data_IF_341998786024
#
_entry.id   IF_341998786024
#
_cell.length_a   1.000
_cell.length_b   1.000
_cell.length_c   1.000
_cell.angle_alpha   90.00
_cell.angle_beta   90.00
_cell.angle_gamma   90.00
#
_symmetry.space_group_name_H-M   'P 1'
#
loop_
_entity.id
_entity.type
_entity.pdbx_description
1 polymer ?
#
# COMPACT_ATOMS: atom_id res chain seq x y z
N UNK A 1 -19.50 -20.30 -4.15
CA UNK A 1 -18.89 -20.16 -5.57
C UNK A 1 -17.64 -20.78 -4.41
N UNK A 2 -17.37 -21.98 -5.97
CA UNK A 2 -16.15 -22.86 -5.81
C UNK A 2 -14.70 -21.82 -5.76
N UNK A 3 -13.34 -21.91 -4.76
CA UNK A 3 -12.46 -21.21 -5.03
C UNK A 3 -12.28 -20.41 -6.38
N UNK A 4 -12.16 -21.69 -7.09
CA UNK A 4 -11.81 -21.62 -8.91
C UNK A 4 -12.73 -20.70 -9.69
N UNK A 5 -13.90 -20.64 -9.05
CA UNK A 5 -14.90 -20.08 -9.87
C UNK A 5 -14.71 -18.54 -9.34
N UNK A 6 -14.44 -18.15 -8.13
CA UNK A 6 -14.18 -17.09 -7.84
C UNK A 6 -12.80 -16.11 -8.25
N UNK A 7 -11.37 -17.04 -8.01
CA UNK A 7 -10.79 -16.60 -8.80
C UNK A 7 -11.03 -16.24 -10.49
N UNK A 8 -11.78 -16.98 -11.31
CA UNK A 8 -12.02 -16.78 -12.61
C UNK A 8 -12.62 -15.39 -12.53
N UNK A 9 -13.66 -15.56 -11.90
CA UNK A 9 -14.55 -14.10 -11.70
C UNK A 9 -13.40 -12.79 -12.01
N UNK A 10 -12.83 -12.82 -10.67
CA UNK A 10 -11.80 -11.62 -10.42
C UNK A 10 -10.95 -11.67 -11.81
N UNK A 11 -9.98 -12.52 -12.25
CA UNK A 11 -9.40 -12.46 -13.29
C UNK A 11 -9.96 -11.86 -14.49
N UNK A 12 -11.24 -12.24 -15.00
CA UNK A 12 -11.92 -11.55 -15.97
C UNK A 12 -12.14 -9.86 -15.74
N UNK A 13 -11.83 -9.90 -14.24
CA UNK A 13 -12.44 -8.12 -14.24
C UNK A 13 -10.98 -7.19 -14.85
N UNK A 14 -11.20 -6.48 -15.93
CA UNK A 14 -10.40 -6.04 -16.58
C UNK A 14 -9.22 -5.17 -16.01
N UNK A 15 -7.93 -6.10 -16.05
CA UNK A 15 -7.05 -5.20 -15.05
C UNK A 15 -6.04 -3.58 -15.95
N UNK A 16 -6.69 -3.58 -16.92
CA UNK A 16 -5.95 -2.08 -17.98
C UNK A 16 -6.95 -1.95 -18.30
N UNK A 17 -7.97 -0.96 -17.70
CA UNK A 17 -9.06 -0.31 -18.06
C UNK A 17 -8.71 1.43 -17.86
N UNK A 18 -9.24 2.46 -17.78
CA UNK A 18 -9.19 3.73 -17.71
C UNK A 18 -9.23 3.68 -16.37
N UNK A 19 -7.96 3.97 -15.57
CA UNK A 19 -8.20 4.14 -13.73
C UNK A 19 -9.54 4.84 -13.55
N UNK A 20 -10.51 4.52 -12.87
CA UNK A 20 -11.46 4.96 -12.39
C UNK A 20 -10.92 6.60 -11.46
N UNK A 21 -11.86 7.57 -10.93
CA UNK A 21 -11.70 8.39 -10.12
C UNK A 21 -11.23 8.06 -8.45
N UNK A 22 -10.64 8.66 -7.79
CA UNK A 22 -10.61 8.17 -5.96
C UNK A 22 -12.21 8.54 -5.92
N UNK A 23 -12.86 9.07 -6.50
CA UNK A 23 -14.28 9.44 -5.68
C UNK A 23 -15.31 8.11 -6.00
N UNK A 24 -14.79 7.91 -7.23
CA UNK A 24 -15.78 6.27 -7.12
C UNK A 24 -14.77 4.78 -6.47
N UNK A 25 -13.95 4.99 -6.49
CA UNK A 25 -12.75 4.23 -5.13
C UNK A 25 -13.83 4.32 -4.01
N UNK A 26 -13.88 5.69 -3.24
CA UNK A 26 -14.03 5.75 -2.20
C UNK A 26 -16.15 5.45 -1.99
N UNK A 27 -16.41 5.77 -3.15
CA UNK A 27 -17.99 5.50 -3.02
C UNK A 27 -18.14 4.11 -3.00
N UNK A 28 -17.57 3.26 -3.45
CA UNK A 28 -17.05 1.99 -3.89
C UNK A 28 -17.01 1.59 -2.20
N UNK A 29 -15.87 1.96 -1.69
CA UNK A 29 -15.64 1.61 0.01
C UNK A 29 -16.45 2.31 0.94
N UNK A 30 -17.62 2.84 0.78
CA UNK A 30 -18.38 3.47 1.36
C UNK A 30 -19.37 2.95 1.38
N UNK A 31 -19.74 1.88 0.53
CA UNK A 31 -20.82 0.98 0.33
C UNK A 31 -20.40 -0.37 0.93
N UNK A 32 -19.18 -0.38 0.82
CA UNK A 32 -18.26 -1.35 1.95
C UNK A 32 -18.19 -1.36 3.37
N UNK A 33 -18.82 0.03 3.71
CA UNK A 33 -18.95 0.42 5.00
C UNK A 33 -17.65 0.89 5.16
N UNK A 34 -16.78 1.15 4.67
CA UNK A 34 -15.36 2.03 4.85
C UNK A 34 -14.78 1.32 6.11
N UNK A 35 -14.37 0.19 5.34
CA UNK A 35 -13.50 -0.64 6.36
C UNK A 35 -12.21 -0.29 6.71
N UNK A 36 -11.75 -0.08 8.07
CA UNK A 36 -10.51 0.13 8.60
C UNK A 36 -10.80 1.76 9.01
N UNK A 37 -11.71 2.41 8.78
CA UNK A 37 -11.84 3.49 9.50
C UNK A 37 -11.13 3.83 11.06
N UNK A 38 -10.14 4.36 11.28
CA UNK A 38 -9.61 4.89 12.38
C UNK A 38 -8.81 3.67 12.76
N UNK A 39 -8.52 2.70 11.82
CA UNK A 39 -7.23 2.11 12.50
C UNK A 39 -6.06 2.49 11.91
N UNK A 40 -4.91 2.02 11.78
CA UNK A 40 -2.91 2.15 11.91
C UNK A 40 -2.83 2.12 10.29
N UNK A 41 -2.71 3.11 9.67
CA UNK A 41 -2.73 2.55 8.29
C UNK A 41 -1.10 2.92 8.18
N UNK A 42 -0.26 2.05 7.17
CA UNK A 42 1.34 2.61 6.50
C UNK A 42 1.41 2.55 5.41
N UNK A 43 0.76 3.56 4.57
CA UNK A 43 0.79 3.37 3.00
C UNK A 43 2.34 3.27 2.43
N UNK A 44 2.42 2.67 1.81
CA UNK A 44 3.58 2.19 0.80
C UNK A 44 3.39 2.54 -0.49
N UNK A 45 3.99 3.82 -0.72
CA UNK A 45 4.57 3.72 -2.67
C UNK A 45 5.87 3.95 -3.20
N UNK A 46 5.84 3.28 -3.88
CA UNK A 46 7.62 3.50 -4.79
C UNK A 46 8.00 3.01 -5.92
N UNK A 47 8.93 2.75 -6.66
CA UNK A 47 9.05 1.91 -7.44
C UNK A 47 9.68 0.31 -7.38
N UNK A 48 10.92 0.80 -6.36
CA UNK A 48 11.65 -0.42 -6.50
C UNK A 48 11.30 -0.60 -4.66
N UNK A 49 11.46 -1.65 -4.35
CA UNK A 49 11.45 -2.13 -2.36
C UNK A 49 10.14 -1.87 -1.58
N UNK A 50 8.90 -1.66 -2.40
CA UNK A 50 7.81 -1.77 -1.65
C UNK A 50 7.64 -3.00 -0.78
N UNK A 51 7.21 -3.96 -1.72
CA UNK A 51 6.89 -5.09 -0.92
C UNK A 51 8.11 -5.18 0.46
N UNK A 52 9.30 -5.15 -0.16
CA UNK A 52 10.38 -5.41 0.86
C UNK A 52 9.87 -4.27 2.55
N UNK A 53 9.76 -3.07 1.92
CA UNK A 53 9.43 -2.42 3.38
C UNK A 53 8.22 -3.04 4.10
N UNK A 54 7.22 -2.94 3.08
CA UNK A 54 6.01 -3.53 3.72
C UNK A 54 6.02 -5.01 4.61
N UNK A 55 6.93 -5.93 3.91
CA UNK A 55 7.40 -6.96 4.92
C UNK A 55 8.20 -7.06 5.97
N UNK A 56 8.85 -5.69 6.29
CA UNK A 56 9.97 -5.70 7.46
C UNK A 56 8.86 -5.09 8.26
N UNK A 57 7.83 -3.71 7.99
CA UNK A 57 6.85 -2.91 8.88
C UNK A 57 6.21 -4.20 9.59
N UNK A 58 5.37 -5.52 8.18
CA UNK A 58 4.57 -6.31 9.34
C UNK A 58 5.73 -6.89 9.94
N UNK A 59 6.62 -7.52 9.81
CA UNK A 59 7.63 -8.37 10.93
C UNK A 59 7.71 -7.65 12.13
N UNK A 60 8.17 -6.36 12.12
CA UNK A 60 8.15 -6.05 13.34
C UNK A 60 7.04 -5.61 14.27
N UNK A 61 5.90 -5.17 13.30
CA UNK A 61 4.46 -5.45 14.18
C UNK A 61 4.39 -6.53 14.84
N UNK A 62 4.51 -7.24 13.88
CA UNK A 62 3.84 -8.88 14.62
C UNK A 62 5.05 -9.33 15.86
N UNK A 63 6.29 -9.17 15.55
CA UNK A 63 6.90 -9.36 16.77
C UNK A 63 6.30 -7.96 17.76
N UNK A 64 6.19 -7.31 18.01
CA UNK A 64 5.57 -6.04 18.87
C UNK A 64 4.09 -6.49 19.44
N UNK A 65 3.64 -7.94 19.34
CA UNK A 65 2.70 -8.33 19.54
C UNK A 65 1.06 -7.80 18.66
N UNK A 66 1.34 -7.28 17.83
CA UNK A 66 0.04 -6.23 16.62
C UNK A 66 -0.60 -7.13 16.09
N UNK A 67 -1.80 -7.43 15.92
CA UNK A 67 -3.00 -7.78 14.96
C UNK A 67 -2.30 -6.78 13.71
N UNK A 68 -1.84 -7.48 12.56
CA UNK A 68 -1.44 -6.62 11.57
C UNK A 68 -2.17 -7.65 10.40
N UNK A 69 -2.59 -6.87 9.17
CA UNK A 69 -3.40 -6.66 8.15
C UNK A 69 -2.41 -6.61 6.99
N UNK A 70 -1.91 -6.94 6.17
CA UNK A 70 -1.04 -6.43 4.80
C UNK A 70 -1.63 -6.79 3.31
N UNK A 71 -1.80 -5.70 2.77
CA UNK A 71 -2.35 -5.82 1.28
C UNK A 71 -0.89 -5.94 0.47
N UNK A 72 -0.66 -6.59 -0.59
CA UNK A 72 0.01 -6.35 -1.50
C UNK A 72 0.28 -6.61 -2.95
N UNK A 73 1.19 -5.95 -3.35
CA UNK A 73 1.41 -6.60 -5.27
C UNK A 73 2.37 -6.41 -5.61
N UNK A 74 2.39 -7.46 -6.87
CA UNK A 74 1.75 -8.73 -7.48
C UNK A 74 1.57 -9.95 -6.32
N UNK A 75 0.70 -10.98 -6.74
CA UNK A 75 1.04 -12.15 -6.47
C UNK A 75 2.16 -13.30 -6.77
N UNK A 76 2.65 -14.31 -6.48
CA UNK A 76 4.00 -14.98 -7.24
C UNK A 76 2.69 -16.21 -7.76
N UNK A 77 1.59 -16.85 -6.87
CA UNK A 77 1.27 -17.81 -7.44
C UNK A 77 -0.50 -17.84 -6.72
N UNK A 78 -0.61 -17.28 -5.77
CA UNK A 78 -2.60 -17.37 -5.56
C UNK A 78 -2.81 -15.97 -5.16
N UNK A 79 -3.74 -15.38 -5.64
CA UNK A 79 -4.61 -14.69 -4.99
C UNK A 79 -4.77 -14.14 -4.20
N UNK A 80 -4.83 -15.34 -2.96
CA UNK A 80 -4.57 -15.08 -1.76
C UNK A 80 -3.63 -14.29 -0.84
N UNK A 81 -2.25 -14.66 -1.82
CA UNK A 81 -1.04 -13.63 -1.13
C UNK A 81 -1.08 -12.43 -1.00
N UNK A 82 -1.97 -11.63 -1.82
CA UNK A 82 -2.56 -10.27 -2.09
C UNK A 82 -3.37 -9.94 -0.36
N UNK A 83 -3.69 -10.40 0.43
CA UNK A 83 -4.38 -10.23 1.53
C UNK A 83 -3.79 -11.04 2.76
N UNK A 84 -3.09 -10.51 3.27
CA UNK A 84 -2.30 -11.00 4.80
C UNK A 84 -2.70 -10.99 5.95
N UNK A 85 -2.72 -11.71 7.12
CA UNK A 85 -3.87 -11.41 8.46
C UNK A 85 -2.69 -12.24 9.37
N UNK A 86 -1.62 -11.00 10.43
CA UNK A 86 -1.08 -11.74 10.90
C UNK A 86 -0.18 -12.80 10.55
N UNK A 87 0.89 -12.18 9.53
CA UNK A 87 1.79 -12.97 8.34
C UNK A 87 1.51 -14.19 7.63
N UNK A 88 0.20 -14.34 7.81
CA UNK A 88 -0.02 -15.84 6.73
C UNK A 88 -1.65 -15.13 5.54
N UNK A 89 -0.95 -15.94 4.55
CA UNK A 89 -2.15 -15.15 3.60
C UNK A 89 -3.56 -16.04 4.00
N UNK A 90 -4.88 -15.40 3.65
CA UNK A 90 -6.17 -15.66 3.59
C UNK A 90 -6.46 -16.99 3.43
N UNK A 91 -6.95 -17.83 3.87
CA UNK A 91 -7.46 -18.86 3.65
C UNK A 91 -9.06 -18.94 2.62
N UNK A 92 -8.88 -20.17 1.94
CA UNK A 92 -9.54 -20.20 0.36
C UNK A 92 -10.90 -19.96 0.49
N UNK A 93 -11.11 -20.67 2.05
CA UNK A 93 -13.05 -20.37 2.43
C UNK A 93 -13.39 -18.33 3.08
N UNK A 94 -12.12 -17.70 3.47
CA UNK A 94 -12.23 -16.15 3.88
C UNK A 94 -12.63 -16.15 3.01
N UNK A 95 -11.63 -16.56 1.74
CA UNK A 95 -11.63 -15.38 0.59
C UNK A 95 -12.72 -15.80 -0.71
N UNK A 96 -13.60 -16.91 -0.63
CA UNK A 96 -14.52 -17.09 -1.05
C UNK A 96 -15.90 -16.06 -0.14
N UNK A 97 -15.77 -15.98 0.93
CA UNK A 97 -16.63 -15.57 2.01
C UNK A 97 -16.62 -14.13 1.59
N UNK A 98 -15.45 -13.01 1.50
CA UNK A 98 -15.17 -12.00 1.40
C UNK A 98 -15.55 -11.24 -0.01
N UNK A 99 -14.75 -12.11 -0.48
CA UNK A 99 -15.39 -11.85 -2.13
C UNK A 99 -17.03 -12.03 -2.76
N UNK A 100 -17.96 -12.90 -1.88
CA UNK A 100 -19.09 -12.72 -2.15
C UNK A 100 -19.51 -11.39 -1.68
N UNK A 101 -19.11 -10.91 -0.54
CA UNK A 101 -19.68 -9.42 0.42
C UNK A 101 -19.51 -8.13 -1.05
N UNK A 102 -18.05 -8.40 -1.19
CA UNK A 102 -17.45 -7.74 -1.99
C UNK A 102 -18.06 -7.32 -3.73
N UNK A 103 -18.37 -8.41 -4.03
CA UNK A 103 -19.18 -9.42 -5.21
C UNK A 103 -20.88 -8.59 -5.47
N UNK A 104 -21.74 -8.48 -4.22
CA UNK A 104 -22.89 -7.67 -3.91
C UNK A 104 -22.71 -6.41 -4.00
N UNK A 105 -22.07 -5.76 -3.58
CA UNK A 105 -21.68 -4.19 -3.50
C UNK A 105 -20.99 -3.53 -4.79
N UNK A 106 -20.58 -4.86 -5.35
CA UNK A 106 -20.16 -4.25 -7.23
C UNK A 106 -21.47 -3.95 -7.82
N UNK A 107 -22.39 -4.97 -7.79
CA UNK A 107 -23.36 -5.30 -8.44
C UNK A 107 -23.97 -4.80 -8.39
N UNK A 108 -24.33 -4.11 -7.09
CA UNK A 108 -25.46 -3.28 -6.84
C UNK A 108 -24.97 -1.18 -7.35
N UNK A 109 -23.60 -1.04 -7.38
CA UNK A 109 -23.17 -0.34 -7.99
C UNK A 109 -23.86 -0.16 -9.58
N UNK A 110 -23.20 -1.16 -10.04
CA UNK A 110 -23.73 -1.20 -11.48
C UNK A 110 -24.98 -0.99 -11.96
N UNK A 111 -26.02 -1.78 -10.49
CA UNK A 111 -27.46 -1.02 -10.80
C UNK A 111 -27.95 -0.17 -10.55
N UNK A 112 -27.18 1.01 -10.31
CA UNK A 112 -27.12 2.33 -9.86
C UNK A 112 -26.38 3.40 -11.15
N UNK A 113 -25.88 2.31 -12.26
CA UNK A 113 -25.03 3.29 -13.26
C UNK A 113 -23.59 3.43 -12.95
N UNK A 114 -23.16 3.30 -11.81
CA UNK A 114 -21.71 3.47 -11.99
C UNK A 114 -20.87 1.99 -12.67
N UNK A 115 -19.64 2.20 -13.24
CA UNK A 115 -18.40 1.39 -13.51
C UNK A 115 -18.33 0.34 -12.48
N UNK A 116 -18.34 -0.97 -12.73
CA UNK A 116 -17.24 -1.95 -11.92
C UNK A 116 -16.20 -1.80 -11.22
N UNK A 117 -16.20 -1.83 -10.20
CA UNK A 117 -15.01 -1.60 -9.49
C UNK A 117 -13.70 -2.62 -10.47
N UNK A 118 -12.44 -1.92 -10.96
CA UNK A 118 -11.53 -2.26 -11.63
C UNK A 118 -10.76 -3.76 -10.64
N UNK A 119 -10.11 -4.52 -11.40
CA UNK A 119 -9.26 -5.49 -10.64
C UNK A 119 -8.64 -4.94 -9.42
N UNK A 120 -7.70 -4.14 -9.73
CA UNK A 120 -7.18 -3.89 -8.34
C UNK A 120 -8.07 -3.21 -7.05
N UNK A 121 -8.87 -1.96 -7.26
CA UNK A 121 -9.94 -1.70 -6.43
C UNK A 121 -11.30 -2.49 -6.04
N UNK A 122 -11.48 -3.90 -6.80
CA UNK A 122 -11.87 -4.87 -6.22
C UNK A 122 -11.00 -5.63 -5.33
N UNK A 123 -9.58 -5.99 -5.35
CA UNK A 123 -9.44 -6.86 -4.63
C UNK A 123 -8.69 -5.76 -3.04
N UNK A 124 -8.59 -4.95 -3.60
CA UNK A 124 -8.46 -3.75 -2.41
C UNK A 124 -9.53 -3.57 -1.83
N UNK A 125 -10.53 -3.59 -1.93
CA UNK A 125 -12.06 -3.63 -0.93
C UNK A 125 -11.58 -5.22 -0.29
N UNK A 126 -11.86 -6.08 -1.27
CA UNK A 126 -12.13 -7.48 -0.16
C UNK A 126 -10.54 -7.28 0.58
N UNK A 127 -9.31 -6.57 0.80
CA UNK A 127 -8.22 -6.80 1.74
C UNK A 127 -8.88 -6.26 3.15
N UNK A 128 -9.41 -4.82 2.67
CA UNK A 128 -9.54 -3.73 3.43
C UNK A 128 -10.83 -4.24 4.86
N UNK A 129 -11.93 -5.33 3.50
CA UNK A 129 -13.16 -5.71 4.23
C UNK A 129 -12.62 -7.01 5.80
N UNK A 130 -11.68 -7.89 4.65
CA UNK A 130 -10.83 -9.16 5.29
C UNK A 130 -10.50 -8.35 6.73
N UNK A 131 -9.47 -7.22 6.77
CA UNK A 131 -8.76 -6.56 7.92
C UNK A 131 -9.87 -6.34 9.06
N UNK A 132 -10.85 -5.57 8.65
CA UNK A 132 -11.90 -5.02 9.65
C UNK A 132 -12.60 -6.04 10.23
N UNK A 133 -12.74 -7.15 9.69
CA UNK A 133 -13.93 -8.68 10.02
C UNK A 133 -12.31 -9.34 10.94
N UNK A 134 -10.96 -9.27 10.42
CA UNK A 134 -10.35 -9.83 11.76
C UNK A 134 -9.47 -9.07 12.74
N UNK A 135 -10.01 -7.53 12.80
CA UNK A 135 -9.40 -7.05 13.82
C UNK A 135 -8.09 -6.39 13.60
N UNK A 136 -7.55 -5.92 12.80
CA UNK A 136 -6.38 -5.60 12.32
C UNK A 136 -6.12 -4.07 12.97
N UNK A 137 -5.43 -4.06 13.99
CA UNK A 137 -4.66 -2.91 14.99
C UNK A 137 -4.14 -2.14 13.80
N UNK A 138 -3.19 -2.67 12.85
CA UNK A 138 -2.28 -2.48 12.06
C UNK A 138 -2.39 -3.14 10.23
N UNK A 139 -2.31 -1.73 9.07
CA UNK A 139 -2.90 -2.30 8.37
C UNK A 139 -1.53 -1.79 7.02
N UNK A 140 -0.81 -2.45 6.53
CA UNK A 140 0.35 -2.71 6.41
C UNK A 140 -0.01 -2.30 4.26
N UNK A 141 0.09 -1.33 3.61
CA UNK A 141 -0.30 -0.88 2.82
C UNK A 141 -0.05 -0.82 1.37
N UNK A 142 0.59 -1.61 0.69
CA UNK A 142 1.15 -1.26 -0.51
C UNK A 142 0.20 -0.82 -2.03
N UNK A 143 0.82 0.61 -2.32
CA UNK A 143 0.59 0.91 -3.28
C UNK A 143 0.12 -0.05 -5.11
N UNK A 144 -0.68 -0.63 -6.22
CA UNK A 144 -0.53 -1.14 -7.30
C UNK A 144 0.45 -0.40 -7.97
N UNK A 145 -0.27 0.91 -8.42
CA UNK A 145 0.59 1.78 -9.65
C UNK A 145 0.92 2.77 -9.04
N UNK A 146 1.86 3.92 -8.95
CA UNK A 146 1.91 5.38 -8.68
C UNK A 146 2.01 5.35 -7.36
N UNK A 147 0.83 6.58 -7.03
CA UNK A 147 0.41 6.74 -5.80
C UNK A 147 -0.91 7.94 -5.81
N UNK A 148 -0.97 9.05 -6.28
CA UNK A 148 -1.68 10.03 -6.84
C UNK A 148 -3.17 8.96 -7.03
N UNK A 149 -3.05 8.34 -7.73
CA UNK A 149 -4.32 8.11 -8.24
C UNK A 149 -4.37 6.01 -8.33
N UNK A 150 -4.13 5.73 -7.27
CA UNK A 150 -3.88 3.99 -6.74
C UNK A 150 -5.33 4.43 -6.11
N UNK A 151 -6.12 3.16 -6.02
CA UNK A 151 -7.05 2.57 -5.56
C UNK A 151 -6.60 2.57 -4.12
N UNK A 152 -5.86 2.17 -3.08
CA UNK A 152 -5.30 2.78 -2.16
C UNK A 152 -5.02 4.19 -1.26
N UNK A 153 -5.12 5.18 -2.50
CA UNK A 153 -4.90 6.35 -1.51
C UNK A 153 -6.06 6.60 -1.97
N UNK A 154 -7.67 6.06 -1.85
CA UNK A 154 -9.03 6.40 -1.77
C UNK A 154 -9.04 6.31 0.21
N UNK A 155 -7.89 6.12 1.00
CA UNK A 155 -7.85 5.80 2.36
C UNK A 155 -7.35 7.66 2.87
N UNK A 156 -7.67 8.10 3.36
CA UNK A 156 -7.87 9.77 3.59
C UNK A 156 -6.96 9.68 4.85
N UNK A 157 -6.83 9.35 5.64
CA UNK A 157 -5.89 9.05 6.98
C UNK A 157 -5.27 8.19 7.34
N UNK A 158 -3.80 7.71 6.96
CA UNK A 158 -3.19 7.07 6.91
C UNK A 158 -2.29 7.42 8.88
N UNK A 159 -1.79 6.52 9.30
CA UNK A 159 -0.94 6.52 10.36
C UNK A 159 0.84 7.12 9.71
N UNK A 160 1.03 6.55 8.62
CA UNK A 160 2.48 7.08 7.94
C UNK A 160 2.30 6.71 6.82
N UNK A 161 2.87 7.84 6.11
CA UNK A 161 3.45 7.29 4.56
C UNK A 161 4.76 7.40 4.28
N UNK A 162 5.32 6.18 3.03
CA UNK A 162 6.73 5.39 3.08
C UNK A 162 6.60 5.66 1.62
N UNK A 163 7.69 6.23 1.34
CA UNK A 163 7.96 6.32 -0.26
C UNK A 163 9.43 5.60 -0.38
N UNK A 164 9.57 4.40 -0.98
CA UNK A 164 10.53 3.84 -1.16
C UNK A 164 11.76 4.38 -2.47
N UNK A 165 12.25 3.70 -3.08
CA UNK A 165 13.55 4.27 -4.16
C UNK A 165 12.52 4.76 -5.37
N UNK A 166 12.73 5.26 -6.01
CA UNK A 166 12.19 6.01 -7.08
C UNK A 166 12.85 6.21 -8.24
N UNK A 167 12.81 5.18 -9.68
CA UNK A 167 13.19 5.00 -10.63
C UNK A 167 12.42 5.00 -11.76
N UNK A 168 12.85 4.95 -13.11
CA UNK A 168 12.12 4.85 -14.39
C UNK A 168 11.24 3.61 -14.39
N UNK A 169 10.09 3.65 -14.49
CA UNK A 169 8.90 2.40 -14.31
C UNK A 169 7.93 3.54 -15.47
N UNK A 170 7.33 2.05 -15.47
CA UNK A 170 5.53 2.36 -16.41
C UNK A 170 5.71 4.06 -16.27
N UNK A 171 6.71 4.08 -17.71
CA UNK A 171 6.69 5.60 -18.00
C UNK A 171 5.76 5.64 -18.76
N UNK A 172 5.14 5.34 -19.71
CA UNK A 172 3.99 5.68 -20.17
C UNK A 172 2.77 6.38 -19.66
N UNK A 173 2.56 5.79 -17.95
CA UNK A 173 1.73 5.89 -17.20
C UNK A 173 2.00 7.09 -16.11
N UNK A 174 2.96 7.08 -15.91
CA UNK A 174 3.57 8.37 -14.59
C UNK A 174 4.30 8.87 -15.05
N UNK A 175 4.78 9.14 -16.14
CA UNK A 175 5.66 10.23 -16.85
C UNK A 175 7.27 9.60 -17.21
N UNK A 176 7.82 10.19 -18.05
CA UNK A 176 9.03 10.10 -18.26
C UNK A 176 10.24 10.80 -17.57
N UNK A 177 10.07 11.27 -16.48
CA UNK A 177 11.06 11.85 -15.95
C UNK A 177 10.77 11.46 -14.49
N UNK A 178 11.97 11.35 -13.72
CA UNK A 178 11.93 11.10 -11.77
C UNK A 178 10.97 11.89 -11.27
N UNK A 179 11.11 13.29 -11.72
CA UNK A 179 10.19 14.52 -11.35
C UNK A 179 8.65 13.77 -11.23
N UNK A 180 8.57 13.56 -12.05
CA UNK A 180 7.21 13.26 -12.81
C UNK A 180 6.68 11.91 -11.92
N UNK A 181 7.49 11.03 -11.96
CA UNK A 181 7.37 9.79 -11.21
C UNK A 181 6.95 9.70 -9.91
N UNK A 182 8.10 11.13 -9.35
CA UNK A 182 7.70 10.80 -7.52
C UNK A 182 6.62 11.74 -7.05
N UNK A 183 6.17 12.50 -8.37
CA UNK A 183 4.83 13.59 -8.00
C UNK A 183 3.90 12.86 -7.95
N UNK A 184 4.04 11.28 -8.90
CA UNK A 184 2.68 10.35 -9.11
C UNK A 184 2.88 9.63 -7.34
N UNK A 185 4.00 9.40 -7.05
CA UNK A 185 4.40 8.42 -5.56
C UNK A 185 4.12 9.52 -4.18
N UNK A 186 3.91 11.12 -4.68
CA UNK A 186 3.89 11.51 -3.37
C UNK A 186 2.57 12.27 -3.49
N UNK A 187 1.66 11.79 -4.22
CA UNK A 187 0.25 11.74 -4.02
C UNK A 187 -0.06 11.31 -2.89
N UNK A 188 0.62 10.08 -2.44
CA UNK A 188 0.05 9.61 -0.83
C UNK A 188 0.34 10.37 0.57
N UNK A 189 1.03 11.68 0.18
CA UNK A 189 1.35 12.57 1.13
C UNK A 189 0.12 12.93 1.82
N UNK A 190 -0.38 13.18 3.27
CA UNK A 190 -1.48 13.83 3.30
C UNK A 190 -1.20 14.88 4.22
N UNK A 191 -1.91 15.85 4.80
CA UNK A 191 -1.87 17.11 5.64
C UNK A 191 -1.56 16.11 7.06
N UNK A 192 -0.90 16.62 7.80
CA UNK A 192 -0.03 16.07 9.28
C UNK A 192 0.41 14.73 9.41
N UNK A 193 0.07 13.91 8.09
CA UNK A 193 0.52 12.51 8.03
C UNK A 193 2.11 12.68 7.93
N UNK A 194 2.72 11.95 9.09
CA UNK A 194 4.67 12.13 8.81
C UNK A 194 4.85 11.18 7.58
N UNK A 195 5.44 11.49 6.64
CA UNK A 195 6.11 10.78 5.32
C UNK A 195 7.63 10.39 5.46
N UNK A 196 7.97 9.27 5.29
CA UNK A 196 9.22 8.93 5.52
C UNK A 196 10.07 8.24 3.78
N UNK A 197 11.11 8.59 3.39
CA UNK A 197 11.31 8.49 1.87
C UNK A 197 12.94 8.38 1.75
N UNK A 198 13.11 7.67 0.70
CA UNK A 198 14.40 7.28 0.34
C UNK A 198 15.07 8.80 -0.04
N UNK A 199 16.26 8.86 0.44
CA UNK A 199 16.89 9.91 -0.21
C UNK A 199 18.12 10.18 -1.24
N UNK A 200 17.87 8.64 -1.77
CA UNK A 200 19.36 8.57 -2.78
C UNK A 200 19.04 9.71 -3.93
N UNK A 201 18.17 9.89 -4.24
CA UNK A 201 18.25 10.70 -5.41
C UNK A 201 17.56 12.26 -5.53
N UNK A 202 18.56 12.89 -5.64
CA UNK A 202 17.95 14.69 -5.14
C UNK A 202 16.97 15.51 -5.65
N UNK A 203 16.57 14.81 -6.81
CA UNK A 203 15.33 15.17 -7.76
C UNK A 203 13.79 14.50 -7.41
N UNK A 204 14.29 13.22 -7.49
CA UNK A 204 12.89 12.45 -6.31
C UNK A 204 12.74 12.96 -4.98
N UNK A 205 14.01 13.82 -4.19
CA UNK A 205 13.70 14.20 -2.55
C UNK A 205 13.64 15.51 -2.55
N UNK A 206 13.62 16.48 -3.92
CA UNK A 206 12.88 17.67 -3.45
C UNK A 206 11.78 17.69 -3.94
N UNK A 207 10.96 16.82 -5.01
CA UNK A 207 9.42 16.48 -5.12
C UNK A 207 8.58 16.27 -3.84
N UNK A 208 9.47 15.21 -3.40
CA UNK A 208 9.20 15.03 -2.37
C UNK A 208 8.71 16.18 -0.99
N UNK A 209 10.03 16.44 -0.89
CA UNK A 209 9.90 17.52 0.16
C UNK A 209 8.85 18.82 -0.21
N UNK A 210 9.36 19.42 -1.51
CA UNK A 210 7.90 20.47 -1.49
C UNK A 210 6.48 19.51 -2.06
N UNK A 211 6.55 18.34 -2.03
CA UNK A 211 4.75 17.97 -2.30
C UNK A 211 4.72 18.14 -0.37
N UNK A 212 5.62 17.64 0.84
CA UNK A 212 5.06 17.19 1.74
C UNK A 212 4.84 18.70 2.50
N UNK A 213 5.60 19.86 1.92
CA UNK A 213 6.10 21.35 2.80
C UNK A 213 4.18 21.77 2.28
N UNK A 214 3.73 21.93 1.07
CA UNK A 214 3.08 22.21 0.69
C UNK A 214 1.44 21.46 1.38
N UNK A 215 1.57 20.44 1.67
CA UNK A 215 0.51 19.82 2.50
C UNK A 215 0.78 19.90 3.57
N UNK A 216 1.88 21.00 4.79
CA UNK A 216 1.95 20.83 5.55
C UNK A 216 2.31 19.13 6.20
N UNK A 217 2.72 18.15 5.68
CA UNK A 217 3.43 16.89 6.44
C UNK A 217 4.74 17.13 6.81
N UNK A 218 4.50 16.60 8.33
CA UNK A 218 6.07 16.30 8.66
C UNK A 218 6.97 15.18 7.50
N UNK A 219 8.14 15.57 7.30
CA UNK A 219 9.02 14.55 6.26
C UNK A 219 10.34 14.28 6.63
N UNK A 220 10.66 13.10 6.63
CA UNK A 220 12.00 12.58 6.98
C UNK A 220 12.38 11.89 5.92
N UNK A 221 13.78 12.40 5.66
CA UNK A 221 14.50 12.07 4.56
C UNK A 221 15.71 10.94 5.23
N UNK A 222 15.80 9.35 4.39
CA UNK A 222 16.38 8.46 4.66
C UNK A 222 18.04 8.75 4.03
N UNK A 223 18.97 8.65 4.68
CA UNK A 223 20.22 9.40 3.98
C UNK A 223 21.18 8.23 3.67
N UNK A 224 21.85 7.86 2.32
CA UNK A 224 22.46 6.47 2.73
C UNK A 224 24.12 6.63 3.75
N UNK A 225 24.14 7.55 3.99
CA UNK A 225 24.90 7.91 5.21
C UNK A 225 24.65 7.52 6.42
N UNK A 226 23.78 7.81 6.73
CA UNK A 226 22.94 7.87 8.29
C UNK A 226 22.58 6.23 8.35
N UNK A 227 23.28 4.97 7.38
CA UNK A 227 23.04 3.72 7.70
C UNK A 227 24.80 3.10 7.69
N UNK A 228 25.23 2.68 8.55
CA UNK A 228 26.64 2.07 8.71
C UNK A 228 26.48 0.63 8.66
N UNK A 229 26.78 -0.07 7.15
CA UNK A 229 26.75 -1.62 7.71
C UNK A 229 27.85 -1.76 8.98
N UNK A 230 27.79 -2.52 9.44
CA UNK A 230 29.20 -3.20 10.47
C UNK A 230 29.41 -4.30 9.76
N UNK A 231 28.39 -5.39 9.97
CA UNK A 231 29.03 -6.94 9.36
C UNK A 231 27.68 -7.50 8.46
N UNK A 232 27.88 -7.99 7.40
CA UNK A 232 26.73 -8.91 6.83
C UNK A 232 27.29 -10.56 6.92
N UNK A 233 26.54 -11.00 7.22
CA UNK A 233 26.89 -13.09 7.00
C UNK A 233 25.67 -13.56 6.43
N UNK A 234 26.13 -14.67 6.52
CA UNK A 234 24.58 -15.89 6.16
C UNK A 234 23.58 -15.51 6.71
N UNK A 235 23.59 -15.31 8.31
CA UNK A 235 22.11 -15.14 8.73
C UNK A 235 21.71 -13.68 9.45
N UNK A 236 22.53 -12.60 9.72
CA UNK A 236 22.12 -11.25 10.19
C UNK A 236 23.07 -10.38 9.10
N UNK A 237 22.92 -8.93 9.24
CA UNK A 237 23.36 -8.02 8.88
C UNK A 237 23.24 -7.21 10.19
N UNK A 238 24.71 -6.98 10.39
CA UNK A 238 24.12 -5.77 11.83
C UNK A 238 24.29 -4.46 11.18
N UNK A 239 24.39 -3.74 11.64
CA UNK A 239 24.37 -1.73 11.24
C UNK A 239 23.59 -1.04 12.27
N UNK A 240 24.32 -0.08 12.21
CA UNK A 240 24.18 1.31 13.26
C UNK A 240 23.44 2.03 12.35
N UNK A 241 22.50 3.12 13.03
CA UNK A 241 22.10 4.10 12.15
C UNK A 241 22.54 5.34 12.83
N UNK A 242 23.00 6.40 12.62
CA UNK A 242 23.55 7.70 12.68
C UNK A 242 22.20 8.85 12.89
N UNK A 243 21.45 8.51 14.02
CA UNK A 243 20.52 9.43 14.67
C UNK A 243 21.48 10.56 14.91
N UNK A 244 20.69 12.14 15.30
CA UNK A 244 21.08 12.89 15.72
C UNK A 244 20.66 12.77 17.16
N UNK A 245 20.28 12.08 17.15
CA UNK A 245 19.62 11.79 18.91
C UNK A 245 20.24 10.22 19.47
N UNK A 246 20.65 9.34 19.18
CA UNK A 246 21.07 8.25 20.04
C UNK A 246 22.31 7.59 18.98
N UNK A 247 23.55 7.36 19.80
CA UNK A 247 24.39 6.04 19.07
C UNK A 247 23.85 4.32 19.59
N UNK A 248 22.77 4.60 19.40
CA UNK A 248 21.81 2.74 19.42
C UNK A 248 22.43 2.00 18.62
N UNK A 249 22.99 1.15 18.92
CA UNK A 249 23.72 -0.31 18.46
C UNK A 249 22.85 -1.20 18.18
N UNK A 250 21.81 -1.11 17.00
CA UNK A 250 20.78 -2.73 17.46
C UNK A 250 21.45 -3.81 16.59
#
# INVERSE_FOLDING_TARGET
MKYEEVVRYIEDIPKFTKKHTLLHTREFMRRLGNPCQGRKVLHVAGTNGKGSVCAYMQAILLFEGKRVGFFTSPHLVKLNERIRINGKDIDDDTFCRIFAKVRQVAEELEKEGMEHPSYFEFLYGMGMLAFEENDAEYIVLETGLGGRLDATNSFEHPFLSVITSIGLDHTEILGDTIEKIAGEKAGIIKKGVPVFFDGSDERSSRVIEETAENVEAPWYKMEKDALKIREITDKHIAFSILDEYDNNTV
#
